data_IF_989522996899
#
_entry.id   IF_989522996899
#
_cell.length_a   1.000
_cell.length_b   1.000
_cell.length_c   1.000
_cell.angle_alpha   90.00
_cell.angle_beta   90.00
_cell.angle_gamma   90.00
#
_symmetry.space_group_name_H-M   'P 1'
#
loop_
_entity.id
_entity.type
_entity.pdbx_description
1 polymer ?
#
# COMPACT_ATOMS: atom_id res chain seq x y z
N UNK A 1 19.27 45.29 2.51
CA UNK A 1 18.92 44.43 1.73
C UNK A 1 17.40 44.75 1.10
N UNK A 2 17.71 44.60 -0.37
CA UNK A 2 16.21 45.07 -0.88
C UNK A 2 15.61 43.36 -1.16
N UNK A 3 14.56 43.07 -0.55
CA UNK A 3 13.92 42.18 -0.51
C UNK A 3 13.54 41.40 -1.98
N UNK A 4 13.62 40.13 -2.68
CA UNK A 4 12.53 40.35 -3.58
C UNK A 4 11.33 40.73 -3.79
N UNK A 5 11.72 41.01 -4.83
CA UNK A 5 9.98 41.39 -4.81
C UNK A 5 9.00 40.75 -5.83
N UNK A 6 7.87 40.80 -5.30
CA UNK A 6 6.61 40.32 -5.43
C UNK A 6 6.83 39.97 -6.86
N UNK A 7 6.47 38.46 -7.64
CA UNK A 7 7.25 38.02 -8.94
C UNK A 7 6.07 38.01 -9.32
N UNK A 8 5.64 37.77 -10.57
CA UNK A 8 4.36 37.99 -11.33
C UNK A 8 3.48 37.01 -11.12
N UNK A 9 2.37 37.75 -11.03
CA UNK A 9 0.66 36.59 -10.77
C UNK A 9 0.88 35.95 -12.37
N UNK A 10 1.11 34.67 -12.03
CA UNK A 10 0.66 33.76 -12.64
C UNK A 10 -0.39 33.11 -12.83
N UNK A 11 -1.81 33.35 -13.85
CA UNK A 11 -2.81 32.19 -13.73
C UNK A 11 -2.41 30.85 -13.93
N UNK A 12 -3.62 30.10 -13.89
CA UNK A 12 -3.94 28.81 -13.39
C UNK A 12 -2.99 28.28 -14.26
N UNK A 13 -3.54 28.85 -15.79
CA UNK A 13 -2.76 28.04 -16.96
C UNK A 13 -1.32 27.65 -17.31
N UNK A 14 -1.36 29.26 -16.53
CA UNK A 14 0.76 29.08 -16.72
C UNK A 14 1.63 28.62 -15.23
N UNK A 15 0.70 28.75 -14.46
CA UNK A 15 1.45 28.28 -13.15
C UNK A 15 1.34 26.72 -13.38
N UNK A 16 0.41 26.22 -14.15
CA UNK A 16 0.33 24.78 -14.03
C UNK A 16 1.20 24.37 -14.81
N UNK A 17 1.82 25.12 -16.37
CA UNK A 17 2.62 24.88 -17.29
C UNK A 17 4.23 25.06 -16.16
N UNK A 18 4.04 26.04 -15.24
CA UNK A 18 5.35 26.24 -14.70
C UNK A 18 5.72 24.88 -13.82
N UNK A 19 4.69 24.02 -13.31
CA UNK A 19 4.61 23.37 -12.27
C UNK A 19 5.34 21.87 -13.39
N UNK A 20 4.96 22.29 -14.68
CA UNK A 20 5.12 20.74 -15.39
C UNK A 20 6.43 20.85 -15.66
N UNK A 21 7.13 22.43 -15.78
CA UNK A 21 8.39 22.64 -16.13
C UNK A 21 9.65 22.45 -14.97
N UNK A 22 9.21 22.39 -14.05
CA UNK A 22 10.18 22.83 -12.65
C UNK A 22 11.00 21.81 -12.77
N UNK A 23 11.90 21.73 -12.48
CA UNK A 23 13.49 20.42 -12.84
C UNK A 23 14.23 19.99 -11.46
N UNK A 24 13.45 21.00 -10.45
CA UNK A 24 13.78 20.40 -9.45
C UNK A 24 13.30 20.85 -8.12
N UNK A 25 12.72 20.07 -6.70
CA UNK A 25 11.94 20.33 -5.66
C UNK A 25 11.89 22.22 -5.22
N UNK A 26 13.59 22.57 -4.90
CA UNK A 26 13.56 23.87 -4.60
C UNK A 26 12.46 25.06 -5.80
N UNK A 27 12.31 24.77 -6.83
CA UNK A 27 11.47 25.40 -7.59
C UNK A 27 9.88 24.85 -7.51
N UNK A 28 9.61 23.98 -7.13
CA UNK A 28 8.49 22.97 -7.19
C UNK A 28 8.06 24.02 -5.81
N UNK A 29 8.80 24.15 -4.70
CA UNK A 29 8.19 24.50 -3.30
C UNK A 29 8.47 26.34 -3.51
N UNK A 30 9.26 27.22 -4.34
CA UNK A 30 8.66 28.36 -4.64
C UNK A 30 7.50 28.84 -5.17
N UNK A 31 7.51 27.73 -6.09
CA UNK A 31 5.98 28.07 -6.80
C UNK A 31 4.78 27.69 -5.84
N UNK A 32 4.71 26.80 -5.24
CA UNK A 32 4.00 26.65 -3.90
C UNK A 32 3.92 27.75 -3.18
N UNK A 33 4.70 28.58 -2.40
CA UNK A 33 4.80 29.30 -1.44
C UNK A 33 4.44 30.72 -2.50
N UNK A 34 4.93 30.95 -3.31
CA UNK A 34 4.08 32.18 -4.54
C UNK A 34 3.04 32.24 -4.83
N UNK A 35 2.38 31.39 -4.76
CA UNK A 35 0.88 30.86 -5.46
C UNK A 35 0.24 30.53 -4.23
N UNK A 36 0.45 30.27 -2.82
CA UNK A 36 -0.27 29.46 -1.92
C UNK A 36 -2.27 30.11 -2.31
N UNK A 37 -2.45 31.06 -2.29
CA UNK A 37 -3.74 31.43 -2.53
C UNK A 37 -4.75 31.13 -3.75
N UNK A 38 -3.50 30.63 -4.75
CA UNK A 38 -4.24 30.30 -6.00
C UNK A 38 -4.37 28.65 -6.63
N UNK A 39 -3.57 27.82 -5.46
CA UNK A 39 -3.38 26.23 -5.57
C UNK A 39 -4.68 25.65 -5.34
N UNK A 40 -5.10 25.16 -6.15
CA UNK A 40 -5.89 23.99 -6.01
C UNK A 40 -5.48 22.49 -5.89
N UNK A 41 -6.93 21.79 -6.11
CA UNK A 41 -6.18 20.04 -6.33
C UNK A 41 -5.48 19.99 -7.37
N UNK A 42 -5.71 20.25 -8.75
CA UNK A 42 -4.96 20.33 -9.75
C UNK A 42 -3.70 20.75 -9.53
N UNK A 43 -3.01 21.62 -9.12
CA UNK A 43 -2.16 22.34 -8.85
C UNK A 43 -1.12 21.56 -7.97
N UNK A 44 -1.97 20.84 -6.81
CA UNK A 44 -1.30 20.26 -5.76
C UNK A 44 -0.79 18.98 -6.55
N UNK A 45 -1.82 18.28 -6.89
CA UNK A 45 -1.38 16.97 -7.78
C UNK A 45 -0.17 17.04 -8.75
N UNK A 46 -0.12 18.17 -9.22
CA UNK A 46 0.51 18.06 -10.25
C UNK A 46 2.41 18.21 -9.72
N UNK A 47 1.91 19.17 -8.54
CA UNK A 47 3.52 19.04 -7.76
C UNK A 47 3.49 17.93 -7.44
N UNK A 48 2.71 17.20 -6.85
CA UNK A 48 3.38 15.86 -6.26
C UNK A 48 3.62 14.64 -7.31
N UNK A 49 2.10 14.73 -7.95
CA UNK A 49 3.72 14.06 -9.49
C UNK A 49 4.65 14.81 -9.95
N UNK A 50 4.99 15.60 -10.22
CA UNK A 50 5.97 15.91 -10.68
C UNK A 50 7.60 16.32 -9.84
N UNK A 51 7.24 16.24 -8.25
CA UNK A 51 8.22 15.84 -7.24
C UNK A 51 8.86 14.11 -7.38
N UNK A 52 7.85 13.56 -7.33
CA UNK A 52 7.68 11.77 -7.71
C UNK A 52 8.61 11.44 -8.55
N UNK A 53 8.47 12.45 -9.85
CA UNK A 53 9.33 12.01 -11.05
C UNK A 53 10.52 12.49 -11.11
N UNK A 54 10.60 13.50 -10.07
CA UNK A 54 12.37 14.17 -10.04
C UNK A 54 12.90 13.28 -8.85
N UNK A 55 12.68 12.94 -7.99
CA UNK A 55 13.08 11.83 -7.35
C UNK A 55 13.04 10.46 -7.85
N UNK A 56 12.56 10.28 -9.15
CA UNK A 56 12.82 8.91 -9.77
C UNK A 56 13.82 9.20 -10.38
N UNK A 57 14.31 10.15 -11.25
CA UNK A 57 15.09 10.51 -11.74
C UNK A 57 16.54 11.02 -11.48
N UNK A 58 17.06 10.26 -9.52
CA UNK A 58 17.91 10.76 -9.41
C UNK A 58 18.13 9.14 -8.51
N UNK A 59 18.63 8.43 -9.40
CA UNK A 59 18.64 6.84 -8.79
C UNK A 59 20.16 6.81 -8.08
N UNK A 60 20.94 7.72 -8.50
CA UNK A 60 22.29 7.39 -8.14
C UNK A 60 22.84 8.26 -6.96
N UNK A 61 22.21 8.58 -6.22
CA UNK A 61 22.63 9.28 -5.18
C UNK A 61 22.36 8.42 -3.75
N UNK A 62 21.49 7.56 -3.26
CA UNK A 62 21.20 6.77 -2.41
C UNK A 62 21.67 5.72 -2.22
N UNK A 63 22.36 5.07 -2.89
CA UNK A 63 23.54 3.82 -2.81
C UNK A 63 24.88 4.48 -2.17
N UNK A 64 25.23 5.03 -1.85
CA UNK A 64 26.28 5.49 -1.62
C UNK A 64 26.54 5.51 -0.02
N UNK A 65 25.78 4.56 0.79
CA UNK A 65 26.12 4.19 2.14
C UNK A 65 26.15 2.86 2.11
N UNK A 66 27.47 2.61 1.71
CA UNK A 66 27.70 1.32 1.69
C UNK A 66 28.65 0.91 3.20
N UNK A 67 28.15 0.32 4.09
CA UNK A 67 28.88 0.07 5.40
C UNK A 67 30.30 -0.81 4.89
N UNK A 68 31.49 -0.68 4.55
CA UNK A 68 32.82 -1.41 4.54
C UNK A 68 33.77 -0.76 3.42
N UNK A 69 34.05 0.42 3.70
CA UNK A 69 35.46 1.02 2.97
C UNK A 69 36.29 0.65 4.62
N UNK A 70 36.71 -0.27 4.83
CA UNK A 70 37.43 -0.03 5.73
C UNK A 70 38.99 0.64 5.14
N UNK A 71 39.13 1.43 5.23
CA UNK A 71 40.67 2.25 5.08
C UNK A 71 41.70 1.81 5.61
N UNK A 72 42.19 0.82 4.88
CA UNK A 72 43.57 0.10 5.22
C UNK A 72 44.59 0.92 6.14
N UNK A 73 44.43 0.47 7.17
CA UNK A 73 45.72 1.29 7.61
C UNK A 73 47.29 0.94 7.24
N UNK A 74 47.88 2.33 6.80
CA UNK A 74 49.18 2.35 5.87
C UNK A 74 49.64 3.58 5.87
N UNK A 75 50.51 4.17 6.89
CA UNK A 75 51.57 5.11 6.70
C UNK A 75 50.79 6.87 6.44
N UNK A 76 51.96 7.31 7.68
CA UNK A 76 52.02 8.40 7.89
C UNK A 76 52.21 9.36 6.96
N UNK A 77 51.80 10.43 6.39
CA UNK A 77 52.65 11.58 6.11
C UNK A 77 51.75 12.21 6.17
N UNK A 78 52.51 13.75 7.31
CA UNK A 78 52.12 14.98 7.96
C UNK A 78 52.24 15.46 5.97
N UNK A 79 51.43 16.47 5.24
CA UNK A 79 51.48 17.66 5.12
C UNK A 79 49.94 17.83 4.84
N UNK A 80 49.51 19.12 5.41
CA UNK A 80 48.94 20.38 5.02
C UNK A 80 47.95 20.29 3.93
N UNK A 81 47.10 21.17 3.98
CA UNK A 81 46.42 22.29 3.65
C UNK A 81 45.36 21.49 2.56
N UNK A 82 44.12 21.91 2.71
CA UNK A 82 42.88 22.32 2.16
C UNK A 82 41.37 22.09 2.80
N UNK A 83 40.80 22.80 3.43
CA UNK A 83 39.50 22.38 3.69
C UNK A 83 38.59 22.16 2.06
N UNK A 84 38.15 20.99 1.76
CA UNK A 84 37.83 21.03 0.27
C UNK A 84 35.90 20.74 0.92
N UNK A 85 35.60 22.01 0.21
CA UNK A 85 34.13 22.22 0.51
C UNK A 85 33.28 21.68 -0.44
N UNK A 86 33.50 20.26 -0.53
CA UNK A 86 32.63 19.68 -1.92
C UNK A 86 31.51 18.54 -1.26
N UNK A 87 31.17 18.15 -0.30
CA UNK A 87 30.13 17.69 0.17
C UNK A 87 29.08 17.92 0.35
N UNK A 88 28.26 19.30 0.47
CA UNK A 88 26.89 19.96 1.29
C UNK A 88 25.91 19.65 0.32
N UNK A 89 26.23 19.25 -1.09
CA UNK A 89 24.89 19.56 -1.79
C UNK A 89 23.62 18.57 -1.75
N UNK A 90 24.05 17.49 -1.22
CA UNK A 90 23.06 16.16 -1.50
C UNK A 90 22.13 16.43 -0.37
N UNK A 91 22.22 16.81 0.56
CA UNK A 91 21.27 17.11 1.85
C UNK A 91 20.55 18.42 1.93
N UNK A 92 20.42 19.16 0.66
CA UNK A 92 19.48 19.99 0.53
C UNK A 92 18.30 19.76 -0.04
N UNK A 93 18.26 18.77 -1.08
CA UNK A 93 17.10 18.73 -1.97
C UNK A 93 16.23 17.92 -1.47
N UNK A 94 16.44 16.87 -0.27
CA UNK A 94 15.82 16.06 0.80
C UNK A 94 14.91 17.32 1.58
N UNK A 95 15.70 17.60 2.66
CA UNK A 95 15.47 18.50 2.60
C UNK A 95 14.14 19.56 2.05
N UNK A 96 14.43 19.94 1.29
CA UNK A 96 12.93 20.87 0.38
C UNK A 96 11.96 19.87 0.05
N UNK A 97 12.43 18.85 -0.44
CA UNK A 97 11.12 17.71 -0.69
C UNK A 97 10.89 17.51 0.31
N UNK A 98 11.22 17.09 1.67
CA UNK A 98 10.32 16.99 3.13
C UNK A 98 9.18 17.94 3.18
N UNK A 99 10.10 18.87 3.15
CA UNK A 99 9.58 20.60 3.10
C UNK A 99 7.90 20.70 2.51
N UNK A 100 8.24 20.75 1.41
CA UNK A 100 7.23 21.04 0.10
C UNK A 100 6.32 19.80 0.55
N UNK A 101 6.60 18.49 0.63
CA UNK A 101 5.78 17.61 1.08
C UNK A 101 4.45 17.92 2.25
N UNK A 102 5.00 18.12 3.21
CA UNK A 102 4.75 18.53 4.70
C UNK A 102 3.84 19.65 4.42
N UNK A 103 4.52 20.43 3.62
CA UNK A 103 2.92 22.05 3.28
C UNK A 103 2.18 21.71 2.58
N UNK A 104 2.31 21.02 1.69
CA UNK A 104 1.38 20.50 0.57
C UNK A 104 0.29 19.90 1.77
N UNK A 105 0.30 18.58 2.13
CA UNK A 105 -0.11 17.66 3.42
C UNK A 105 -0.80 18.02 3.81
N UNK A 106 -0.11 19.26 4.93
CA UNK A 106 -0.74 20.43 5.67
C UNK A 106 -2.01 20.99 5.19
N UNK A 107 -1.68 21.95 3.77
CA UNK A 107 -2.96 22.62 3.09
C UNK A 107 -3.78 21.63 2.42
N UNK A 108 -3.80 20.30 2.52
CA UNK A 108 -4.36 19.46 1.84
C UNK A 108 -5.68 19.19 2.98
N UNK A 109 -4.75 18.97 4.53
CA UNK A 109 -5.40 18.80 5.83
C UNK A 109 -6.72 20.06 5.74
N UNK A 110 -5.86 21.30 6.01
CA UNK A 110 -6.29 22.40 6.30
C UNK A 110 -7.53 22.96 5.26
N UNK A 111 -7.57 22.58 4.38
CA UNK A 111 -8.68 22.45 3.35
C UNK A 111 -9.55 21.41 3.05
N UNK A 112 -9.52 20.54 4.33
CA UNK A 112 -10.57 18.99 4.03
C UNK A 112 -10.71 18.50 3.03
N UNK A 113 -10.05 18.70 2.15
CA UNK A 113 -10.20 18.18 0.69
C UNK A 113 -11.16 18.88 0.48
N UNK A 114 -12.16 19.72 0.41
CA UNK A 114 -13.15 20.64 -0.11
C UNK A 114 -13.01 21.02 -1.13
N UNK A 115 -13.97 21.41 -1.98
CA UNK A 115 -14.27 21.61 -3.38
C UNK A 115 -13.47 20.95 -4.31
N UNK A 116 -13.02 19.69 -4.20
CA UNK A 116 -11.73 19.13 -4.82
C UNK A 116 -13.34 17.75 -6.25
N UNK A 117 -12.80 18.07 -6.99
CA UNK A 117 -13.75 17.26 -7.47
C UNK A 117 -13.27 15.41 -7.74
N UNK A 118 -14.00 14.43 -8.38
CA UNK A 118 -13.66 13.21 -8.01
C UNK A 118 -12.39 12.58 -8.46
N UNK A 119 -12.16 13.41 -9.70
CA UNK A 119 -10.72 13.51 -10.55
C UNK A 119 -9.37 14.07 -10.29
N UNK A 120 -9.65 15.26 -9.25
CA UNK A 120 -8.65 15.60 -8.54
C UNK A 120 -8.21 14.86 -7.25
N UNK A 121 -9.13 14.34 -6.83
CA UNK A 121 -8.94 13.56 -5.39
C UNK A 121 -8.09 12.33 -5.97
N UNK A 122 -8.76 11.51 -7.14
CA UNK A 122 -7.77 10.21 -7.75
C UNK A 122 -6.86 10.85 -7.91
N UNK A 123 -5.98 11.87 -8.35
CA UNK A 123 -4.66 12.08 -8.96
C UNK A 123 -3.77 12.47 -7.56
N UNK A 124 -4.44 13.68 -6.92
CA UNK A 124 -3.62 13.11 -5.39
C UNK A 124 -2.98 11.65 -4.75
N UNK A 125 -4.39 10.63 -4.71
CA UNK A 125 -4.27 10.15 -3.80
C UNK A 125 -2.82 8.64 -4.76
N UNK A 126 -3.34 8.98 -6.14
CA UNK A 126 -2.37 8.02 -6.43
C UNK A 126 -0.44 8.95 -6.68
N UNK A 127 -0.72 10.29 -6.87
CA UNK A 127 0.56 11.38 -6.70
C UNK A 127 1.16 10.97 -5.24
N UNK A 128 0.85 10.87 -3.90
CA UNK A 128 0.69 10.24 -2.90
C UNK A 128 1.36 9.07 -2.86
N UNK A 129 0.74 8.08 -3.39
CA UNK A 129 1.19 6.57 -3.36
C UNK A 129 2.21 6.54 -4.28
N UNK A 130 2.90 7.15 -5.12
CA UNK A 130 3.63 6.99 -5.79
C UNK A 130 4.95 7.64 -4.85
N UNK A 131 5.28 8.44 -4.51
CA UNK A 131 6.25 8.93 -3.66
C UNK A 131 6.67 7.89 -2.35
N UNK A 132 8.04 7.52 -2.73
CA UNK A 132 8.73 6.76 -1.46
C UNK A 132 8.50 6.79 -0.14
N UNK A 133 7.97 8.02 -0.04
CA UNK A 133 7.72 8.26 1.57
C UNK A 133 6.31 8.12 2.03
N UNK A 134 6.17 6.79 3.04
CA UNK A 134 4.41 6.79 3.40
C UNK A 134 3.65 8.01 3.38
N UNK A 135 2.93 8.73 2.64
CA UNK A 135 1.88 9.74 3.15
C UNK A 135 1.31 9.70 4.50
N UNK A 136 1.03 10.68 5.03
CA UNK A 136 0.39 10.64 6.16
C UNK A 136 -0.68 9.77 6.05
N UNK A 137 -0.87 8.84 7.33
CA UNK A 137 -2.31 7.83 7.27
C UNK A 137 -3.62 8.61 7.53
N UNK A 138 -3.89 9.67 8.01
CA UNK A 138 -4.97 10.51 8.41
C UNK A 138 -5.56 11.48 7.34
N UNK A 139 -4.33 11.92 6.43
CA UNK A 139 -4.50 12.57 5.24
C UNK A 139 -5.04 11.64 4.22
N UNK A 140 -4.60 10.48 4.21
CA UNK A 140 -4.66 9.42 2.93
C UNK A 140 -6.50 8.77 3.47
N UNK A 141 -6.80 8.72 4.96
CA UNK A 141 -8.33 8.16 5.21
C UNK A 141 -9.19 8.83 4.67
N UNK A 142 -8.62 10.80 5.04
CA UNK A 142 -9.85 11.97 4.71
C UNK A 142 -9.78 11.74 3.29
N UNK A 143 -8.64 12.04 2.49
CA UNK A 143 -8.92 11.84 0.67
C UNK A 143 -9.50 10.36 0.82
N UNK A 144 -9.04 9.27 0.63
CA UNK A 144 -10.02 8.06 0.02
C UNK A 144 -11.97 8.27 0.66
N UNK A 145 -12.16 8.97 1.82
CA UNK A 145 -13.54 8.79 2.34
C UNK A 145 -14.07 9.95 1.48
N UNK A 146 -13.09 10.92 1.19
CA UNK A 146 -13.78 12.21 0.42
C UNK A 146 -13.96 11.25 -0.91
N UNK A 147 -12.90 11.25 -1.71
CA UNK A 147 -13.17 10.15 -2.83
C UNK A 147 -14.22 8.91 -3.32
N UNK A 148 -14.86 8.01 -1.59
CA UNK A 148 -15.58 7.55 -2.00
C UNK A 148 -17.38 8.04 -1.73
N UNK A 149 -17.49 9.47 -1.01
CA UNK A 149 -18.16 10.18 -1.30
C UNK A 149 -18.93 10.27 -2.65
N UNK A 150 -17.87 10.78 -3.42
CA UNK A 150 -18.26 11.29 -4.68
C UNK A 150 -17.83 9.96 -5.94
N UNK A 151 -18.44 8.95 -5.14
CA UNK A 151 -18.08 7.78 -6.34
C UNK A 151 -19.41 7.55 -7.56
N UNK A 152 -20.16 8.21 -6.88
CA UNK A 152 -21.07 8.43 -8.15
C UNK A 152 -20.70 8.82 -9.58
N UNK A 153 -19.71 9.99 -9.33
CA UNK A 153 -19.74 11.01 -10.52
C UNK A 153 -18.09 10.79 -10.73
N UNK A 154 -17.24 9.61 -10.05
CA UNK A 154 -16.25 9.43 -10.78
C UNK A 154 -16.47 8.51 -11.74
N UNK A 155 -15.15 8.82 -12.91
CA UNK A 155 -15.23 8.20 -14.07
C UNK A 155 -14.57 6.73 -13.77
N UNK A 156 -14.34 6.03 -14.89
CA UNK A 156 -14.15 4.54 -14.48
C UNK A 156 -12.20 4.57 -14.23
N UNK A 157 -11.75 5.77 -15.17
CA UNK A 157 -10.19 6.12 -15.19
C UNK A 157 -10.05 6.46 -13.63
N UNK A 158 -10.77 7.31 -12.67
CA UNK A 158 -10.47 8.04 -11.59
C UNK A 158 -10.23 6.79 -10.67
N UNK A 159 -11.30 5.88 -10.57
CA UNK A 159 -11.64 4.69 -10.17
C UNK A 159 -10.25 3.55 -10.12
N UNK A 160 -9.50 3.63 -11.44
CA UNK A 160 -8.47 2.99 -11.50
C UNK A 160 -7.24 3.62 -11.17
N UNK A 161 -7.20 4.85 -10.91
CA UNK A 161 -5.93 5.92 -10.03
C UNK A 161 -6.11 5.23 -9.01
N UNK A 162 -7.06 5.68 -8.11
CA UNK A 162 -7.48 5.44 -6.66
C UNK A 162 -7.54 3.70 -6.47
N UNK A 163 -7.75 2.50 -7.49
CA UNK A 163 -6.94 1.24 -6.88
C UNK A 163 -5.16 0.96 -7.61
N UNK A 164 -4.87 1.92 -7.90
CA UNK A 164 -3.43 1.59 -8.53
C UNK A 164 -2.75 2.23 -7.16
N UNK A 165 -3.37 2.71 -6.26
CA UNK A 165 -2.68 3.11 -5.20
C UNK A 165 -2.33 2.20 -4.03
N UNK A 166 -3.45 0.43 -4.07
CA UNK A 166 -3.19 -0.58 -3.82
C UNK A 166 -2.23 -1.29 -3.79
N UNK A 167 -1.75 -1.24 -5.38
CA UNK A 167 -0.80 -2.07 -6.01
C UNK A 167 0.64 -1.53 -5.01
N UNK A 168 0.60 -0.54 -5.22
CA UNK A 168 1.75 0.24 -5.08
C UNK A 168 1.79 0.07 -3.33
N UNK A 169 1.20 0.35 -2.63
CA UNK A 169 1.87 0.05 -1.19
C UNK A 169 1.67 -1.04 -0.84
N UNK A 170 1.28 -2.25 -1.33
CA UNK A 170 1.31 -3.98 -1.56
C UNK A 170 3.02 -3.53 -2.07
N UNK A 171 3.44 -3.22 -3.03
CA UNK A 171 4.79 -2.88 -3.55
C UNK A 171 5.88 -2.68 -2.49
N UNK A 172 5.49 -1.54 -2.15
CA UNK A 172 6.17 -0.67 -1.02
C UNK A 172 6.31 -1.47 0.08
N UNK A 173 5.06 -2.27 0.97
CA UNK A 173 4.87 -3.10 2.12
C UNK A 173 6.24 -4.34 1.65
N UNK A 174 6.21 -5.13 0.46
CA UNK A 174 7.18 -5.91 0.23
C UNK A 174 8.46 -5.89 0.29
N UNK A 175 8.82 -4.50 -0.27
CA UNK A 175 9.81 -4.05 -0.34
C UNK A 175 10.71 -3.77 0.87
N UNK A 176 10.05 -3.48 1.32
CA UNK A 176 10.30 -2.80 3.32
C UNK A 176 10.58 -3.81 3.93
N UNK A 177 9.66 -4.81 3.91
CA UNK A 177 10.07 -6.23 4.22
C UNK A 177 11.49 -7.05 3.94
N UNK A 178 12.40 -6.62 5.21
CA UNK A 178 13.48 -7.05 4.85
C UNK A 178 13.41 -8.64 3.68
N UNK A 179 14.31 -8.98 2.87
CA UNK A 179 14.38 -10.13 2.25
C UNK A 179 14.82 -11.33 2.77
N UNK A 180 15.58 -11.12 3.90
CA UNK A 180 15.74 -12.23 5.22
C UNK A 180 14.39 -12.35 5.59
N UNK A 181 13.52 -11.64 6.05
CA UNK A 181 11.99 -12.59 6.42
C UNK A 181 11.70 -12.74 5.43
N UNK A 182 11.67 -13.16 4.32
CA UNK A 182 10.93 -13.36 2.95
C UNK A 182 11.48 -14.89 2.82
N UNK A 183 13.05 -14.79 3.17
CA UNK A 183 13.89 -15.88 3.09
C UNK A 183 13.61 -17.03 4.47
N UNK A 184 13.35 -16.47 5.60
CA UNK A 184 13.09 -17.50 6.76
C UNK A 184 11.70 -17.80 6.62
N UNK A 185 10.94 -17.12 5.90
CA UNK A 185 9.49 -17.70 6.34
C UNK A 185 8.93 -18.83 4.76
N UNK A 186 9.67 -18.55 3.72
CA UNK A 186 9.62 -19.69 2.29
C UNK A 186 10.83 -20.86 3.23
N UNK A 187 11.66 -20.46 4.05
CA UNK A 187 12.23 -21.80 5.03
C UNK A 187 11.32 -22.58 5.80
N UNK A 188 10.47 -21.94 6.76
CA UNK A 188 9.46 -22.43 7.24
C UNK A 188 8.74 -22.96 6.53
N UNK A 189 7.74 -22.64 5.60
CA UNK A 189 7.17 -23.45 4.29
C UNK A 189 8.14 -24.47 3.89
N UNK A 190 8.92 -24.26 3.56
CA UNK A 190 9.57 -25.74 2.98
C UNK A 190 9.91 -26.67 4.12
N UNK A 191 10.32 -26.30 4.97
CA UNK A 191 10.32 -26.93 6.36
C UNK A 191 8.84 -27.96 7.01
N UNK A 192 8.12 -26.89 6.52
CA UNK A 192 6.62 -27.76 6.74
C UNK A 192 6.17 -28.95 5.94
N UNK A 193 6.38 -28.32 4.88
CA UNK A 193 6.31 -29.65 3.71
C UNK A 193 7.11 -30.66 3.79
N UNK A 194 8.20 -30.70 4.18
CA UNK A 194 9.41 -31.81 4.43
C UNK A 194 8.76 -32.08 5.65
N UNK A 195 7.98 -31.61 6.33
CA UNK A 195 7.82 -32.12 7.82
C UNK A 195 6.74 -32.87 7.59
N UNK A 196 5.40 -32.20 6.82
CA UNK A 196 4.26 -33.57 6.18
C UNK A 196 4.63 -34.68 4.98
N UNK A 197 5.38 -34.79 4.57
CA UNK A 197 6.08 -35.58 3.90
C UNK A 197 6.73 -36.58 4.72
N UNK A 198 7.33 -36.31 5.78
CA UNK A 198 8.23 -37.57 6.41
C UNK A 198 7.18 -37.97 7.59
N UNK A 199 5.76 -37.16 7.55
CA UNK A 199 4.43 -38.52 8.36
C UNK A 199 3.97 -38.94 7.45
N UNK A 200 3.46 -38.64 6.22
CA UNK A 200 3.03 -39.47 5.12
C UNK A 200 3.82 -40.36 4.67
N UNK A 201 5.36 -40.50 4.96
CA UNK A 201 6.16 -41.84 4.34
C UNK A 201 6.61 -42.52 5.68
N UNK A 202 5.67 -42.24 6.92
CA UNK A 202 5.74 -42.86 8.25
C UNK A 202 4.93 -43.48 8.17
N UNK A 203 3.30 -43.26 7.75
CA UNK A 203 2.16 -43.63 7.86
C UNK A 203 1.93 -44.65 6.43
N UNK A 204 2.98 -44.60 5.52
CA UNK A 204 3.15 -45.63 4.30
C UNK A 204 3.37 -46.53 5.15
N UNK A 205 4.94 -46.76 5.46
CA UNK A 205 5.65 -47.95 6.13
C UNK A 205 4.81 -48.47 7.16
N UNK A 206 3.84 -48.07 8.06
CA UNK A 206 3.48 -48.65 8.76
C UNK A 206 2.41 -49.34 8.36
N UNK A 207 1.52 -48.90 6.81
CA UNK A 207 0.44 -49.77 6.30
C UNK A 207 1.14 -50.86 5.41
N UNK A 208 2.05 -50.34 5.41
CA UNK A 208 3.26 -51.93 4.37
C UNK A 208 3.46 -52.99 5.54
N UNK A 209 4.02 -52.68 7.09
CA UNK A 209 3.62 -53.43 8.01
C UNK A 209 2.56 -54.10 8.04
N UNK A 210 1.51 -53.30 8.27
CA UNK A 210 0.12 -54.58 8.36
C UNK A 210 0.00 -54.93 7.73
N UNK A 211 -0.15 -54.59 6.01
CA UNK A 211 -0.42 -55.53 4.90
C UNK A 211 0.71 -56.86 4.79
N UNK A 212 2.00 -56.61 5.53
CA UNK A 212 2.93 -57.72 5.65
C UNK A 212 2.17 -58.28 6.52
N UNK A 213 1.75 -58.38 8.02
CA UNK A 213 1.65 -58.97 9.19
C UNK A 213 -0.04 -59.98 8.55
N UNK A 214 -0.40 -58.79 7.99
CA UNK A 214 -1.69 -59.99 7.77
C UNK A 214 -1.92 -60.60 6.51
N UNK A 215 -0.57 -60.53 5.43
CA UNK A 215 -0.39 -61.83 4.80
C UNK A 215 -0.18 -63.34 5.08
N UNK A 216 0.73 -63.24 6.44
CA UNK A 216 1.16 -64.24 6.91
C UNK A 216 -0.11 -65.19 8.12
N UNK A 217 -1.23 -64.32 8.65
CA UNK A 217 -2.53 -64.88 9.10
C UNK A 217 -2.85 -65.78 8.47
N UNK A 218 -3.00 -65.51 7.19
CA UNK A 218 -3.89 -66.26 5.91
C UNK A 218 -3.47 -67.86 6.25
N UNK A 219 -2.33 -68.30 6.05
CA UNK A 219 -1.71 -69.33 5.58
C UNK A 219 -1.85 -70.84 7.03
N UNK A 220 -2.62 -70.55 7.96
CA UNK A 220 -2.78 -71.10 9.01
C UNK A 220 -4.25 -71.43 9.38
N UNK A 221 -5.05 -71.41 8.42
CA UNK A 221 -6.61 -71.73 8.23
C UNK A 221 -7.32 -72.60 7.34
N UNK A 222 -6.39 -73.61 6.45
CA UNK A 222 -7.23 -74.58 6.23
C UNK A 222 -7.20 -75.98 6.88
N UNK A 223 -8.01 -76.04 7.57
CA UNK A 223 -8.45 -77.41 8.55
C UNK A 223 -9.91 -76.43 8.54
N UNK A 224 -10.69 -77.54 8.22
CA UNK A 224 -12.01 -77.08 7.94
C UNK A 224 -13.19 -77.38 8.90
N UNK A 225 -14.22 -76.09 8.63
CA UNK A 225 -15.80 -76.60 8.81
C UNK A 225 -16.62 -76.25 7.81
N UNK A 226 -17.95 -76.93 8.11
CA UNK A 226 -18.79 -76.86 6.95
C UNK A 226 -19.84 -75.83 7.57
N UNK A 227 -20.48 -75.80 6.40
CA UNK A 227 -21.65 -74.66 6.63
C UNK A 227 -22.82 -74.90 6.94
N UNK A 228 -23.57 -74.39 8.01
CA UNK A 228 -25.09 -74.58 8.42
C UNK A 228 -25.58 -73.24 8.48
N UNK A 229 -26.97 -72.63 7.76
CA UNK A 229 -27.13 -71.51 7.76
C UNK A 229 -27.90 -71.18 8.69
N UNK A 230 -28.29 -70.31 8.84
CA UNK A 230 -29.40 -69.04 9.69
C UNK A 230 -29.43 -68.00 9.08
N UNK A 231 -30.73 -67.52 8.90
CA UNK A 231 -31.57 -66.35 8.35
C UNK A 231 -31.41 -65.52 9.65
N UNK A 232 -31.65 -63.98 9.42
CA UNK A 232 -32.20 -63.13 10.23
C UNK A 232 -31.26 -61.87 9.31
N UNK A 233 -31.49 -60.61 8.68
CA UNK A 233 -32.62 -59.61 9.41
C UNK A 233 -32.16 -58.48 10.02
N UNK A 234 -32.69 -57.46 9.85
CA UNK A 234 -32.17 -55.86 10.39
C UNK A 234 -31.01 -55.24 10.52
N UNK A 235 -31.06 -53.99 11.10
CA UNK A 235 -31.29 -53.09 9.71
C UNK A 235 -30.25 -51.61 9.34
N UNK A 236 -30.02 -51.07 8.32
CA UNK A 236 -29.49 -49.45 8.10
C UNK A 236 -28.89 -48.92 9.11
N UNK A 237 -27.48 -49.23 9.24
CA UNK A 237 -27.26 -47.93 10.19
C UNK A 237 -26.47 -46.87 8.73
N UNK A 238 -27.23 -45.40 8.96
CA UNK A 238 -27.07 -44.16 8.44
C UNK A 238 -25.71 -43.66 8.49
N UNK A 239 -24.54 -43.88 7.39
CA UNK A 239 -23.46 -43.60 8.02
C UNK A 239 -23.56 -41.60 7.34
N UNK A 240 -23.43 -41.14 8.55
CA UNK A 240 -22.89 -39.78 8.14
C UNK A 240 -21.29 -39.38 7.71
N UNK A 241 -21.27 -39.24 6.82
CA UNK A 241 -20.47 -38.15 6.51
C UNK A 241 -19.57 -37.10 6.58
N UNK A 242 -19.07 -36.72 7.82
CA UNK A 242 -18.21 -35.40 7.93
C UNK A 242 -17.52 -35.04 6.63
N UNK A 243 -17.52 -33.85 6.87
CA UNK A 243 -16.32 -33.00 6.06
C UNK A 243 -16.80 -32.22 4.39
N UNK A 244 -17.53 -31.50 4.53
CA UNK A 244 -17.33 -30.06 3.40
C UNK A 244 -17.84 -28.97 3.78
N UNK A 245 -17.12 -28.71 4.82
CA UNK A 245 -16.76 -27.30 5.14
C UNK A 245 -15.19 -26.94 5.59
N UNK A 246 -14.60 -26.39 4.38
CA UNK A 246 -13.12 -25.50 4.32
C UNK A 246 -12.47 -25.91 3.04
N UNK A 247 -12.95 -24.71 2.22
CA UNK A 247 -12.04 -24.26 1.31
C UNK A 247 -12.45 -23.42 0.78
N UNK A 248 -12.98 -21.86 1.48
CA UNK A 248 -13.40 -20.75 0.71
C UNK A 248 -12.30 -19.85 1.65
N UNK A 249 -11.07 -20.15 1.07
CA UNK A 249 -9.96 -19.36 1.36
C UNK A 249 -9.05 -19.13 0.72
N UNK A 250 -8.47 -18.61 -0.22
CA UNK A 250 -6.99 -18.26 -0.97
C UNK A 250 -7.33 -17.85 -2.73
N UNK A 251 -8.59 -18.71 -3.29
CA UNK A 251 -8.40 -18.54 -4.83
C UNK A 251 -8.94 -17.42 -5.33
N UNK A 252 -9.24 -16.40 -5.01
CA UNK A 252 -10.27 -15.29 -5.79
C UNK A 252 -9.53 -14.56 -6.23
N UNK A 253 -7.92 -14.15 -5.94
CA UNK A 253 -7.47 -13.01 -6.42
C UNK A 253 -6.67 -13.34 -7.89
N UNK A 254 -6.71 -14.10 -8.70
CA UNK A 254 -6.02 -14.85 -9.68
C UNK A 254 -6.97 -14.55 -11.43
N UNK A 255 -7.51 -14.86 -11.10
CA UNK A 255 -8.94 -14.86 -11.51
C UNK A 255 -9.68 -13.95 -12.43
N UNK A 256 -9.43 -13.10 -11.89
CA UNK A 256 -10.37 -11.46 -12.55
C UNK A 256 -9.33 -10.74 -13.40
N UNK A 257 -8.25 -10.76 -14.05
CA UNK A 257 -7.17 -10.17 -14.55
C UNK A 257 -6.94 -10.66 -16.04
N UNK A 258 -7.16 -11.78 -16.41
CA UNK A 258 -7.11 -12.76 -17.77
C UNK A 258 -7.88 -13.27 -17.87
N UNK A 259 -8.96 -12.94 -18.87
CA UNK A 259 -10.31 -12.91 -19.69
C UNK A 259 -10.51 -11.85 -20.70
N UNK A 260 -9.71 -11.55 -21.55
CA UNK A 260 -9.67 -10.66 -22.76
C UNK A 260 -9.44 -10.87 -24.35
N UNK A 261 -9.46 -11.80 -24.11
CA UNK A 261 -9.51 -11.98 -25.94
C UNK A 261 -11.35 -12.15 -26.37
N UNK A 262 -10.97 -11.08 -27.58
CA UNK A 262 -12.45 -11.09 -28.50
C UNK A 262 -12.31 -11.90 -29.07
N UNK A 263 -13.80 -12.55 -28.96
CA UNK A 263 -14.28 -13.48 -30.34
C UNK A 263 -15.43 -12.51 -30.88
N UNK A 264 -15.31 -12.55 -32.02
CA UNK A 264 -16.65 -11.39 -32.86
C UNK A 264 -17.59 -12.80 -33.37
N UNK A 265 -18.72 -12.52 -33.10
CA UNK A 265 -20.46 -13.00 -33.83
C UNK A 265 -20.92 -13.41 -32.39
N UNK A 266 -22.14 -12.63 -32.35
CA UNK A 266 -23.68 -13.04 -32.51
C UNK A 266 -24.25 -12.05 -32.39
N UNK A 267 -25.46 -12.31 -33.05
CA UNK A 267 -26.89 -11.33 -33.61
C UNK A 267 -27.34 -10.96 -32.85
N UNK A 268 -28.25 -10.29 -32.84
CA UNK A 268 -29.76 -9.54 -32.40
C UNK A 268 -30.38 -10.80 -31.56
N UNK A 269 -31.03 -10.24 -30.29
CA UNK A 269 -32.24 -10.64 -29.84
C UNK A 269 -32.11 -9.75 -28.53
N UNK A 270 -33.04 -9.04 -28.28
CA UNK A 270 -33.51 -8.38 -27.29
C UNK A 270 -33.25 -8.77 -25.38
N UNK A 271 -33.09 -8.30 -24.74
CA UNK A 271 -32.97 -9.23 -23.51
C UNK A 271 -32.46 -7.77 -22.50
N UNK A 272 -33.05 -7.61 -21.41
CA UNK A 272 -33.55 -6.46 -20.01
C UNK A 272 -32.15 -5.83 -19.48
N UNK A 273 -32.60 -4.70 -19.24
CA UNK A 273 -31.77 -3.66 -18.61
C UNK A 273 -31.15 -3.95 -17.48
N UNK A 274 -31.46 -5.38 -16.95
CA UNK A 274 -30.95 -5.40 -15.97
C UNK A 274 -29.09 -6.10 -15.37
N UNK A 275 -28.75 -6.81 -16.83
CA UNK A 275 -27.59 -7.46 -16.36
C UNK A 275 -26.21 -6.37 -16.18
N UNK A 276 -26.27 -5.24 -16.87
CA UNK A 276 -25.60 -4.32 -16.68
C UNK A 276 -25.17 -3.42 -15.43
N UNK A 277 -26.55 -3.50 -14.60
CA UNK A 277 -26.49 -3.45 -13.41
C UNK A 277 -26.09 -3.94 -12.16
N UNK A 278 -26.06 -5.22 -12.06
CA UNK A 278 -25.06 -6.45 -11.25
C UNK A 278 -23.62 -6.20 -11.59
N UNK A 279 -22.85 -6.04 -12.48
CA UNK A 279 -21.74 -6.11 -13.00
C UNK A 279 -21.13 -5.00 -12.67
N UNK A 280 -21.52 -3.64 -12.53
CA UNK A 280 -20.92 -2.72 -11.61
C UNK A 280 -21.04 -2.58 -10.35
N UNK A 281 -22.03 -3.45 -9.90
CA UNK A 281 -22.48 -3.01 -8.23
C UNK A 281 -21.36 -4.22 -7.80
N UNK A 282 -20.89 -5.64 -8.29
CA UNK A 282 -20.10 -6.51 -7.85
C UNK A 282 -18.55 -5.79 -7.80
N UNK A 283 -18.30 -5.01 -8.94
CA UNK A 283 -17.24 -4.42 -8.80
C UNK A 283 -16.93 -3.14 -7.83
N UNK A 284 -17.90 -2.54 -8.14
CA UNK A 284 -17.78 -1.55 -6.23
C UNK A 284 -17.84 -1.81 -4.83
N UNK A 285 -18.21 -3.05 -4.72
CA UNK A 285 -18.41 -4.03 -3.64
C UNK A 285 -16.85 -4.16 -3.32
N UNK A 286 -16.15 -5.01 -4.70
CA UNK A 286 -14.78 -5.70 -4.12
C UNK A 286 -13.88 -5.11 -4.30
N UNK A 287 -13.64 -3.51 -5.05
CA UNK A 287 -13.10 -2.67 -4.67
C UNK A 287 -13.11 -2.01 -3.18
N UNK A 288 -13.97 -1.82 -3.15
CA UNK A 288 -14.33 -0.95 -1.71
C UNK A 288 -14.03 -1.78 -0.47
N UNK A 289 -14.24 -3.95 -0.74
CA UNK A 289 -13.16 -3.86 0.50
C UNK A 289 -11.83 -3.88 0.81
N UNK A 290 -11.50 -4.26 -0.79
CA UNK A 290 -9.78 -3.99 -1.15
C UNK A 290 -9.21 -3.09 -0.12
N UNK A 291 -10.12 -1.81 -0.68
CA UNK A 291 -9.14 -0.72 -0.05
C UNK A 291 -9.58 -0.17 0.80
N UNK A 292 -10.81 -0.94 1.91
CA UNK A 292 -11.02 -0.61 3.24
C UNK A 292 -10.52 -1.75 3.84
N UNK A 293 -10.10 -3.01 3.75
CA UNK A 293 -8.46 -4.06 3.94
C UNK A 293 -7.52 -3.30 3.76
N UNK A 294 -7.26 -2.36 3.19
CA UNK A 294 -5.54 -1.93 2.54
C UNK A 294 -5.94 0.04 3.67
N UNK A 295 -6.80 -0.12 4.44
CA UNK A 295 -7.20 1.06 5.42
C UNK A 295 -6.95 1.07 6.92
N UNK A 296 -7.44 -0.21 6.93
CA UNK A 296 -7.30 -1.00 8.33
C UNK A 296 -6.15 -1.56 7.98
N UNK A 297 -5.50 -1.70 7.53
CA UNK A 297 -3.58 -2.58 7.45
C UNK A 297 -2.84 -1.01 7.59
N UNK A 298 -3.21 0.16 6.97
CA UNK A 298 -2.49 1.36 7.12
C UNK A 298 -2.79 1.56 8.42
N UNK A 299 -3.95 1.57 9.28
CA UNK A 299 -4.19 1.68 10.75
C UNK A 299 -3.53 1.28 11.71
N UNK A 300 -3.52 -0.41 11.50
CA UNK A 300 -2.82 -1.32 12.48
C UNK A 300 -0.92 -1.02 12.90
N UNK A 301 -0.24 -0.48 11.27
CA UNK A 301 0.61 -0.08 11.21
C UNK A 301 1.54 0.71 12.24
N UNK A 302 0.51 1.97 12.59
CA UNK A 302 0.89 3.27 12.94
C UNK A 302 1.03 2.68 14.44
N UNK A 303 -0.09 1.65 14.91
CA UNK A 303 -0.22 1.04 16.50
C UNK A 303 1.62 0.53 16.33
N UNK A 304 1.70 -0.07 15.60
CA UNK A 304 2.54 -1.16 16.22
C UNK A 304 3.93 -0.35 15.83
N UNK A 305 4.38 0.96 15.00
CA UNK A 305 5.12 1.56 14.84
C UNK A 305 5.30 2.37 16.26
N UNK A 306 4.39 3.10 16.92
CA UNK A 306 4.03 3.71 17.79
C UNK A 306 4.46 3.12 19.31
N UNK A 307 4.21 1.58 19.07
CA UNK A 307 4.32 0.47 20.30
C UNK A 307 5.93 0.14 20.59
N UNK A 308 6.68 0.23 19.32
CA UNK A 308 8.03 0.03 19.18
C UNK A 308 9.04 1.12 19.69
N UNK A 309 8.72 2.40 19.68
CA UNK A 309 8.96 3.77 19.94
C UNK A 309 9.51 4.18 21.29
N UNK A 310 7.52 3.09 22.25
CA UNK A 310 7.55 3.39 23.69
C UNK A 310 8.38 2.50 23.91
N UNK A 311 9.22 1.55 23.65
CA UNK A 311 10.25 0.13 24.57
C UNK A 311 11.31 0.85 25.22
N UNK A 312 11.84 2.08 24.92
CA UNK A 312 12.98 2.15 25.19
C UNK A 312 13.12 2.83 26.52
N UNK A 313 12.82 2.29 27.47
CA UNK A 313 13.61 2.57 28.91
C UNK A 313 13.07 3.56 29.47
N UNK A 314 12.07 3.36 30.86
CA UNK A 314 11.60 4.31 31.73
C UNK A 314 12.99 4.57 32.68
N UNK A 315 13.28 5.24 32.80
CA UNK A 315 13.57 5.70 33.75
C UNK A 315 13.31 7.18 34.41
N UNK A 316 12.89 6.97 35.89
CA UNK A 316 12.45 7.85 36.61
C UNK A 316 12.35 9.13 36.97
N UNK A 317 12.30 10.59 35.72
CA UNK A 317 12.30 11.38 36.47
C UNK A 317 10.92 12.51 36.03
N UNK A 318 10.65 12.42 36.93
CA UNK A 318 10.08 13.80 37.39
C UNK A 318 10.21 15.22 36.60
N UNK A 319 9.46 16.12 35.26
CA UNK A 319 9.78 17.45 35.74
C UNK A 319 8.23 18.27 36.31
N UNK A 320 8.59 19.19 37.21
CA UNK A 320 8.08 20.55 37.64
C UNK A 320 7.37 21.13 36.64
N UNK A 321 6.42 21.49 37.07
CA UNK A 321 5.30 22.55 36.32
C UNK A 321 6.31 24.23 36.03
N UNK A 322 6.27 24.62 34.54
CA UNK A 322 6.14 25.95 34.47
C UNK A 322 5.02 26.11 33.02
N UNK A 323 4.06 26.56 33.21
CA UNK A 323 2.81 27.49 32.35
C UNK A 323 3.02 28.71 32.02
N UNK A 324 3.56 28.89 30.47
CA UNK A 324 3.44 29.95 30.15
C UNK A 324 2.94 29.89 28.46
N UNK A 325 2.26 30.48 28.35
CA UNK A 325 0.93 31.02 27.33
C UNK A 325 1.81 31.85 26.64
N UNK A 326 1.71 31.47 25.00
CA UNK A 326 1.87 32.55 24.07
C UNK A 326 1.34 31.95 22.99
N UNK A 327 0.59 31.78 22.43
CA UNK A 327 0.15 32.31 20.56
C UNK A 327 -1.03 32.09 20.27
N UNK A 328 -1.95 33.21 20.73
CA UNK A 328 -3.03 33.87 20.33
C UNK A 328 -3.05 34.87 19.22
N UNK A 329 -3.62 34.85 17.97
CA UNK A 329 -4.01 35.43 16.98
C UNK A 329 -3.18 35.43 16.02
N UNK A 330 -3.41 34.93 14.32
CA UNK A 330 -4.55 35.84 13.59
C UNK A 330 -5.44 34.35 12.58
N UNK A 331 -6.71 34.37 12.90
CA UNK A 331 -7.27 34.00 11.78
C UNK A 331 -8.66 35.31 11.54
N UNK A 332 -8.27 35.44 10.54
CA UNK A 332 -9.24 36.21 9.38
C UNK A 332 -9.66 36.29 8.43
N UNK A 333 -10.61 35.92 7.38
CA UNK A 333 -11.02 35.57 6.12
C UNK A 333 -11.22 34.20 5.51
N UNK A 334 -12.68 34.03 5.92
CA UNK A 334 -13.27 32.98 5.50
C UNK A 334 -14.62 33.24 5.32
N UNK A 335 -15.32 34.46 4.46
CA UNK A 335 -16.12 34.90 4.42
C UNK A 335 -16.80 35.09 2.19
N UNK A 336 -17.08 34.65 1.96
CA UNK A 336 -17.36 34.86 0.49
C UNK A 336 -16.43 34.11 -0.37
N UNK A 337 -17.09 32.80 -0.66
CA UNK A 337 -17.26 32.11 -1.71
C UNK A 337 -18.42 31.73 -2.25
N UNK A 338 -19.44 32.19 -2.84
CA UNK A 338 -20.73 31.86 -3.13
C UNK A 338 -19.87 31.93 -4.74
N UNK A 339 -20.24 30.37 -5.20
CA UNK A 339 -21.07 30.11 -6.99
C UNK A 339 -19.88 30.23 -7.87
N UNK A 340 -19.21 29.02 -8.38
CA UNK A 340 -19.21 29.09 -9.70
C UNK A 340 -18.78 27.02 -9.63
N UNK A 341 -20.09 27.16 -9.63
CA UNK A 341 -20.38 25.74 -11.09
C UNK A 341 -19.73 25.87 -12.18
N UNK A 342 -18.10 25.48 -12.57
CA UNK A 342 -17.13 25.30 -13.05
C UNK A 342 -17.39 24.14 -12.98
N UNK A 343 -18.10 23.62 -14.91
CA UNK A 343 -18.69 21.88 -15.27
C UNK A 343 -16.89 21.20 -14.61
N UNK A 344 -17.00 20.46 -14.11
CA UNK A 344 -16.01 19.16 -14.01
C UNK A 344 -16.22 17.88 -14.80
#
# INVERSE_FOLDING_TARGET
MGGPGPGPVLNERQLTSAIKNATNADRLLQLACSHSGSINAIHVAAILTKLANITKAQPNQQHQCGPGQQVPHGSASAAFGGPGAAGSNSSNWQEAHEALVTQLQALLKAQRCHGHCPRGLANIIWALGKMHDAPDAELMLMLLRRFFGQLASAVPQDIANVQQLATVFVSNINESLPSHIHKRQQQRLHGAIAADAAVQQGQQQQQQLLHAAGAHGQRLGEFGEQPAARRGSEPGQEQLRPDAIRQLSCCTFRGLLTEGVADPCMVASGQAPGILCLNRYATRHSVFRCILELAIMMGTRRVRAAGEVAGISHSHQQPQSSLDQSWLLHGHVVDSLQSTQLEC
#
